data_IF_807528426709
#
_entry.id   IF_807528426709
#
_cell.length_a   1.000
_cell.length_b   1.000
_cell.length_c   1.000
_cell.angle_alpha   90.00
_cell.angle_beta   90.00
_cell.angle_gamma   90.00
#
_symmetry.space_group_name_H-M   'P 1'
#
loop_
_entity.id
_entity.type
_entity.pdbx_description
1 polymer ?
#
# COMPACT_ATOMS: atom_id res chain seq x y z
N UNK A 1 -54.39 -24.79 -13.15
CA UNK A 1 -53.40 -24.95 -12.13
C UNK A 1 -52.21 -23.83 -12.71
N UNK A 2 -51.75 -23.21 -12.23
CA UNK A 2 -50.81 -21.48 -12.53
C UNK A 2 -49.90 -21.61 -11.35
N UNK A 3 -49.05 -22.28 -11.09
CA UNK A 3 -47.86 -22.53 -10.07
C UNK A 3 -47.21 -21.13 -10.11
N UNK A 4 -47.93 -19.95 -8.97
CA UNK A 4 -46.72 -18.63 -9.13
C UNK A 4 -45.72 -19.01 -8.24
N UNK A 5 -44.67 -18.88 -9.22
CA UNK A 5 -43.08 -19.64 -8.79
C UNK A 5 -42.98 -18.62 -7.45
N UNK A 6 -42.85 -18.92 -6.54
CA UNK A 6 -42.12 -17.80 -5.57
C UNK A 6 -40.61 -17.47 -5.93
N UNK A 7 -40.50 -16.23 -6.52
CA UNK A 7 -39.55 -15.68 -6.83
C UNK A 7 -38.94 -15.36 -5.53
N UNK A 8 -37.93 -15.96 -5.00
CA UNK A 8 -36.79 -15.43 -3.57
C UNK A 8 -36.23 -13.96 -4.24
N UNK A 9 -36.83 -13.09 -4.33
CA UNK A 9 -36.01 -11.47 -3.97
C UNK A 9 -35.14 -11.46 -3.05
N UNK A 10 -33.88 -11.79 -3.47
CA UNK A 10 -32.46 -11.30 -2.87
C UNK A 10 -32.58 -9.50 -3.30
N UNK A 11 -33.37 -8.64 -2.29
CA UNK A 11 -33.40 -7.48 -1.97
C UNK A 11 -31.89 -7.02 -1.66
N UNK A 12 -31.09 -6.49 -2.75
CA UNK A 12 -30.15 -5.97 -2.48
C UNK A 12 -30.07 -5.03 -1.03
N UNK A 13 -28.47 -5.73 -0.47
CA UNK A 13 -28.04 -5.16 1.01
C UNK A 13 -27.88 -3.64 0.82
N UNK A 14 -27.97 -2.67 -0.20
CA UNK A 14 -27.87 -0.85 -0.58
C UNK A 14 -29.06 -0.66 0.14
N UNK A 15 -30.29 -1.13 0.35
CA UNK A 15 -31.55 0.03 1.07
C UNK A 15 -32.17 -0.40 2.62
N UNK A 16 -31.39 -1.66 3.06
CA UNK A 16 -31.72 -1.97 4.74
C UNK A 16 -31.68 -1.03 5.19
N UNK A 17 -32.45 -1.35 6.19
CA UNK A 17 -32.19 -0.97 7.62
C UNK A 17 -31.29 -1.73 8.54
N UNK A 18 -30.33 -2.57 8.06
CA UNK A 18 -29.03 -3.06 8.09
C UNK A 18 -27.56 -2.23 7.77
N UNK A 19 -27.76 -2.05 6.64
CA UNK A 19 -26.90 -1.03 6.07
C UNK A 19 -26.90 0.58 6.56
N UNK A 20 -28.08 1.08 7.19
CA UNK A 20 -28.63 2.26 7.84
C UNK A 20 -27.34 2.54 8.79
N UNK A 21 -27.94 1.69 9.89
CA UNK A 21 -27.34 1.03 11.48
C UNK A 21 -25.58 0.95 10.95
N UNK A 22 -25.22 0.07 9.95
CA UNK A 22 -23.47 0.00 9.97
C UNK A 22 -23.18 1.08 9.09
N UNK A 23 -23.80 1.81 8.52
CA UNK A 23 -23.08 3.08 8.37
C UNK A 23 -23.09 3.96 8.86
N UNK A 24 -24.68 4.73 9.88
CA UNK A 24 -24.21 5.06 11.11
C UNK A 24 -23.66 4.19 12.72
N UNK A 25 -23.45 3.38 12.71
CA UNK A 25 -22.54 2.69 13.49
C UNK A 25 -21.08 3.45 13.31
N UNK A 26 -20.62 3.13 11.51
CA UNK A 26 -19.12 3.46 10.76
C UNK A 26 -18.66 5.06 11.15
N UNK A 27 -19.45 5.80 10.80
CA UNK A 27 -19.93 7.47 11.32
C UNK A 27 -19.54 7.53 12.99
N UNK A 28 -20.17 7.42 13.72
CA UNK A 28 -20.33 7.09 15.06
C UNK A 28 -18.69 6.53 15.72
N UNK A 29 -18.44 5.63 14.92
CA UNK A 29 -16.85 4.43 15.60
C UNK A 29 -15.39 6.07 14.94
N UNK A 30 -15.90 6.40 14.04
CA UNK A 30 -15.17 7.31 13.03
C UNK A 30 -14.95 8.78 14.14
N UNK A 31 -15.91 9.18 14.69
CA UNK A 31 -15.94 10.52 14.81
C UNK A 31 -15.51 10.29 16.84
N UNK A 32 -16.70 9.45 17.45
CA UNK A 32 -16.42 9.19 18.82
C UNK A 32 -15.03 8.43 19.42
N UNK A 33 -14.72 7.21 18.50
CA UNK A 33 -14.63 6.19 19.24
C UNK A 33 -15.86 5.30 19.83
N UNK A 34 -15.23 4.23 20.04
CA UNK A 34 -16.01 2.89 20.14
C UNK A 34 -16.95 3.03 21.21
N UNK A 35 -16.15 3.99 22.77
CA UNK A 35 -17.30 4.22 23.59
C UNK A 35 -18.58 4.63 23.48
N UNK A 36 -18.73 4.99 21.53
CA UNK A 36 -19.99 5.86 21.21
C UNK A 36 -21.23 4.88 21.52
N UNK A 37 -21.04 3.26 21.39
CA UNK A 37 -22.21 2.30 22.02
C UNK A 37 -22.36 2.90 23.21
N UNK A 38 -21.52 3.19 24.27
CA UNK A 38 -22.11 3.24 25.74
C UNK A 38 -22.85 4.37 25.92
N UNK A 39 -22.76 5.45 25.25
CA UNK A 39 -23.74 6.94 24.91
C UNK A 39 -24.99 6.71 24.28
N UNK A 40 -25.23 5.77 23.07
CA UNK A 40 -26.42 5.32 22.38
C UNK A 40 -27.31 4.20 23.44
N UNK A 41 -26.61 3.30 24.05
CA UNK A 41 -27.49 2.30 25.09
C UNK A 41 -27.79 3.16 26.56
N UNK A 42 -27.12 4.32 26.50
CA UNK A 42 -27.62 5.37 27.57
C UNK A 42 -28.92 6.33 27.18
N UNK A 43 -28.28 6.96 26.16
CA UNK A 43 -29.96 7.40 25.32
C UNK A 43 -31.11 6.82 25.39
N UNK A 44 -30.91 5.59 24.91
CA UNK A 44 -31.72 4.32 24.90
C UNK A 44 -32.15 3.48 26.05
N UNK A 45 -31.87 4.60 27.42
CA UNK A 45 -32.08 3.88 28.46
C UNK A 45 -31.71 2.87 29.02
N UNK A 46 -31.08 1.93 27.76
CA UNK A 46 -30.70 1.10 28.70
C UNK A 46 -28.71 1.02 29.12
N UNK A 47 -28.75 -0.04 29.96
CA UNK A 47 -27.74 0.06 31.03
C UNK A 47 -26.41 -0.36 29.87
N UNK A 48 -25.66 0.30 29.80
CA UNK A 48 -24.01 -0.17 28.77
C UNK A 48 -22.96 -1.37 29.06
N UNK A 49 -23.49 -1.85 30.29
CA UNK A 49 -22.31 -2.71 31.28
C UNK A 49 -21.43 -2.28 31.78
N UNK A 50 -20.86 -2.65 32.51
CA UNK A 50 -19.42 -2.64 32.91
C UNK A 50 -18.15 -3.11 32.15
N UNK A 51 -18.54 -4.42 31.49
CA UNK A 51 -17.43 -5.05 30.45
C UNK A 51 -17.89 -4.13 29.11
N UNK A 52 -18.73 -4.00 28.35
CA UNK A 52 -18.86 -2.80 27.04
C UNK A 52 -17.97 -1.64 27.55
N UNK A 53 -18.30 -0.96 28.75
CA UNK A 53 -17.88 0.06 29.07
C UNK A 53 -15.60 0.01 29.04
N UNK A 54 -15.28 -0.95 29.58
CA UNK A 54 -13.80 -1.24 30.12
C UNK A 54 -13.31 -1.44 28.27
N UNK A 55 -14.53 -2.65 27.72
CA UNK A 55 -13.81 -2.73 26.24
C UNK A 55 -13.87 -1.80 25.36
N UNK A 56 -14.84 -0.60 25.15
CA UNK A 56 -14.40 0.30 24.45
C UNK A 56 -13.37 1.23 24.65
N UNK A 57 -13.15 1.30 25.84
CA UNK A 57 -11.96 2.26 26.37
C UNK A 57 -10.76 1.90 26.14
N UNK A 58 -10.46 -0.04 26.07
CA UNK A 58 -9.58 -0.16 25.44
C UNK A 58 -9.24 -0.62 24.22
N UNK A 59 -10.55 -0.71 23.54
CA UNK A 59 -10.07 -0.25 21.59
C UNK A 59 -10.02 1.24 20.92
N UNK A 60 -10.48 2.23 21.81
CA UNK A 60 -10.11 3.50 21.81
C UNK A 60 -8.68 3.83 21.92
N UNK A 61 -7.93 2.95 23.44
CA UNK A 61 -6.80 3.21 23.80
C UNK A 61 -5.85 2.47 22.50
N UNK A 62 -6.19 1.72 21.98
CA UNK A 62 -5.25 1.02 20.87
C UNK A 62 -5.59 2.15 19.62
N UNK A 63 -6.60 2.33 19.29
CA UNK A 63 -6.69 3.56 18.36
C UNK A 63 -5.74 4.89 18.44
N UNK A 64 -5.96 5.50 19.32
CA UNK A 64 -5.28 6.86 19.65
C UNK A 64 -3.97 6.51 19.32
N UNK A 65 -3.95 5.67 20.35
CA UNK A 65 -1.88 5.09 19.84
C UNK A 65 -1.76 4.84 18.52
N UNK A 66 -2.21 3.99 18.11
CA UNK A 66 -2.54 3.92 16.18
C UNK A 66 -2.31 5.27 15.58
N UNK A 67 -3.38 5.96 15.73
CA UNK A 67 -3.87 7.49 14.89
C UNK A 67 -2.19 8.12 15.81
N UNK A 68 -1.92 8.21 17.05
CA UNK A 68 -0.04 8.80 17.34
C UNK A 68 0.72 8.70 16.25
N UNK A 69 1.22 6.97 15.91
CA UNK A 69 2.07 6.53 15.69
C UNK A 69 2.01 6.09 14.27
N UNK A 70 1.03 6.26 13.42
CA UNK A 70 0.75 5.76 12.57
C UNK A 70 1.90 6.70 11.40
N UNK A 71 2.03 7.81 11.44
CA UNK A 71 2.86 8.48 10.53
C UNK A 71 4.42 8.58 11.13
N UNK A 72 4.75 7.64 11.97
CA UNK A 72 6.12 7.10 12.35
C UNK A 72 6.87 6.16 11.24
N UNK A 73 8.32 6.11 11.21
CA UNK A 73 8.71 5.54 10.23
C UNK A 73 9.12 4.04 10.64
N UNK A 74 9.14 4.01 12.24
CA UNK A 74 8.94 2.70 12.70
C UNK A 74 8.13 1.37 12.67
N UNK A 75 6.38 2.30 12.82
CA UNK A 75 4.86 1.83 12.38
C UNK A 75 5.02 1.61 10.91
N UNK A 76 5.56 2.68 10.31
CA UNK A 76 4.98 2.06 8.60
C UNK A 76 6.39 0.82 8.39
N UNK A 77 7.70 0.86 8.74
CA UNK A 77 8.54 -0.52 8.93
C UNK A 77 7.81 -1.43 9.35
N UNK A 78 7.10 -1.62 10.76
CA UNK A 78 6.72 -2.76 11.22
C UNK A 78 5.05 -3.15 10.50
N UNK A 79 4.39 -2.49 9.83
CA UNK A 79 3.39 -2.54 8.94
C UNK A 79 3.67 -3.26 8.03
N UNK A 80 5.33 -2.74 7.12
CA UNK A 80 5.67 -3.52 5.74
C UNK A 80 6.10 -4.71 6.11
N UNK A 81 6.81 -5.16 7.24
CA UNK A 81 7.47 -6.44 7.90
C UNK A 81 5.89 -7.47 7.77
N UNK A 82 5.28 -6.70 8.66
CA UNK A 82 3.60 -8.33 8.91
C UNK A 82 2.98 -8.58 7.62
N UNK A 83 2.53 -7.21 6.67
CA UNK A 83 2.35 -7.53 5.53
C UNK A 83 2.69 -8.35 4.73
N UNK A 84 4.05 -8.26 4.51
CA UNK A 84 4.83 -9.40 3.99
C UNK A 84 5.05 -10.79 4.73
N UNK A 85 5.60 -10.96 5.77
CA UNK A 85 4.92 -12.31 6.61
C UNK A 85 3.71 -12.83 6.27
N UNK A 86 2.15 -11.68 6.26
CA UNK A 86 1.06 -12.75 6.23
C UNK A 86 1.08 -12.85 4.36
N UNK A 87 1.36 -12.08 3.87
CA UNK A 87 1.37 -12.13 2.54
C UNK A 87 1.74 -13.98 1.77
N UNK A 88 3.54 -13.98 2.95
CA UNK A 88 4.35 -14.81 2.21
C UNK A 88 3.52 -15.89 2.84
N UNK A 89 2.91 -16.49 4.12
CA UNK A 89 2.07 -17.41 4.76
C UNK A 89 1.09 -17.53 3.82
N UNK A 90 0.31 -16.75 3.20
CA UNK A 90 -0.97 -17.25 2.03
C UNK A 90 -0.42 -17.71 1.22
N UNK A 91 0.75 -17.59 0.47
CA UNK A 91 1.43 -17.84 -0.47
C UNK A 91 1.69 -19.48 -0.29
N UNK A 92 2.46 -19.47 0.70
CA UNK A 92 2.94 -20.95 1.55
C UNK A 92 1.47 -21.90 1.55
N UNK A 93 0.37 -21.54 2.08
CA UNK A 93 -0.91 -22.04 2.84
C UNK A 93 -1.62 -22.29 1.06
N UNK A 94 -1.44 -21.68 0.26
CA UNK A 94 -2.28 -21.42 -1.20
C UNK A 94 -1.11 -22.68 -2.30
N UNK A 95 0.02 -22.62 -2.07
CA UNK A 95 1.08 -23.86 -2.72
C UNK A 95 0.79 -25.45 -1.80
N UNK A 96 0.76 -25.33 -0.76
CA UNK A 96 0.62 -26.50 0.46
C UNK A 96 -0.99 -27.06 -0.13
N UNK A 97 -1.96 -26.26 -0.14
CA UNK A 97 -3.75 -26.67 -0.84
C UNK A 97 -4.00 -26.76 -1.82
N UNK A 98 -3.09 -26.62 -3.03
CA UNK A 98 -2.56 -27.01 -4.38
C UNK A 98 -3.43 -26.49 -5.35
N UNK A 99 -4.07 -26.71 -6.96
CA UNK A 99 -5.26 -25.80 -8.04
C UNK A 99 -6.70 -26.19 -6.86
N UNK A 100 -6.94 -26.31 -5.94
CA UNK A 100 -8.17 -26.82 -5.43
C UNK A 100 -9.53 -25.38 -5.72
N UNK A 101 -9.15 -23.83 -5.67
CA UNK A 101 -9.88 -22.79 -6.01
C UNK A 101 -9.43 -22.55 -7.47
N UNK A 102 -9.30 -22.63 -8.44
CA UNK A 102 -9.81 -22.13 -9.86
C UNK A 102 -10.62 -22.06 -10.22
N UNK A 103 -11.71 -21.27 -10.54
CA UNK A 103 -12.90 -21.52 -11.13
C UNK A 103 -13.02 -22.06 -12.63
N UNK A 104 -13.44 -22.75 -12.95
CA UNK A 104 -13.03 -23.72 -13.80
C UNK A 104 -11.31 -24.14 -14.58
N UNK A 105 -11.10 -25.19 -14.15
CA UNK A 105 -9.96 -26.43 -14.66
C UNK A 105 -10.13 -26.78 -15.73
N UNK A 106 -10.13 -26.17 -16.94
CA UNK A 106 -9.69 -27.28 -18.33
C UNK A 106 -8.82 -28.39 -18.24
N UNK A 107 -8.57 -29.64 -17.94
CA UNK A 107 -7.70 -30.67 -17.63
C UNK A 107 -6.65 -30.41 -19.82
N UNK A 108 -5.63 -29.95 -19.31
CA UNK A 108 -4.62 -30.26 -20.51
C UNK A 108 -3.25 -30.79 -19.46
N UNK A 109 -3.05 -31.64 -18.93
CA UNK A 109 -1.73 -32.18 -18.14
C UNK A 109 -0.90 -32.84 -19.10
N UNK A 110 0.03 -31.46 -19.61
CA UNK A 110 1.33 -31.51 -19.83
C UNK A 110 2.30 -32.27 -18.54
N UNK A 111 2.86 -33.54 -18.49
CA UNK A 111 3.63 -34.01 -17.63
C UNK A 111 5.20 -33.66 -17.07
N UNK A 112 5.36 -32.53 -18.23
CA UNK A 112 6.60 -31.94 -17.63
C UNK A 112 7.29 -30.78 -17.39
N UNK A 113 6.39 -30.19 -16.66
CA UNK A 113 7.18 -28.79 -16.17
C UNK A 113 6.45 -29.02 -13.96
N UNK A 114 7.03 -30.03 -13.76
CA UNK A 114 6.88 -29.78 -12.18
C UNK A 114 7.88 -28.39 -11.98
N UNK A 115 6.95 -27.26 -11.36
CA UNK A 115 7.73 -26.09 -11.83
C UNK A 115 8.25 -25.99 -9.90
N UNK A 116 9.84 -26.05 -9.71
CA UNK A 116 10.28 -26.43 -8.82
C UNK A 116 9.79 -25.54 -8.01
N UNK A 117 9.24 -25.83 -6.30
CA UNK A 117 8.86 -24.80 -5.26
C UNK A 117 9.94 -23.82 -5.28
N UNK A 118 9.60 -22.90 -5.48
CA UNK A 118 10.12 -21.38 -4.79
C UNK A 118 10.86 -21.43 -3.99
N UNK A 119 12.10 -21.97 -3.59
CA UNK A 119 12.97 -22.68 -2.32
C UNK A 119 13.03 -21.35 -1.59
N UNK A 120 12.38 -21.08 -0.12
CA UNK A 120 12.53 -20.36 0.51
C UNK A 120 13.75 -19.24 0.33
N UNK A 121 13.91 -17.89 -0.17
CA UNK A 121 14.64 -17.21 0.49
C UNK A 121 14.22 -16.80 1.93
N UNK A 122 15.44 -17.25 2.19
CA UNK A 122 15.57 -17.15 3.40
C UNK A 122 16.22 -15.57 3.42
N UNK A 123 14.89 -14.64 3.73
CA UNK A 123 15.26 -13.41 4.60
C UNK A 123 16.13 -13.44 5.90
N UNK A 124 16.20 -14.31 6.62
CA UNK A 124 16.67 -14.36 7.65
C UNK A 124 18.40 -14.24 7.92
N UNK A 125 18.22 -13.19 7.69
CA UNK A 125 19.67 -12.14 7.98
C UNK A 125 19.91 -11.36 6.75
N UNK A 126 19.11 -10.86 6.00
CA UNK A 126 18.93 -9.54 5.13
C UNK A 126 18.19 -8.37 5.97
N UNK A 127 18.89 -7.76 6.75
CA UNK A 127 18.91 -7.06 7.30
C UNK A 127 18.80 -5.20 6.91
N UNK A 128 19.76 -5.38 5.39
CA UNK A 128 20.22 -4.02 4.54
C UNK A 128 18.26 -4.16 3.29
N UNK A 129 18.01 -2.74 4.07
CA UNK A 129 16.91 -1.96 3.31
C UNK A 129 17.26 -0.89 2.41
N UNK A 130 17.18 -0.92 1.26
CA UNK A 130 17.28 -0.01 0.55
C UNK A 130 15.98 0.70 0.58
N UNK A 131 15.31 2.11 0.57
CA UNK A 131 14.09 2.62 0.10
C UNK A 131 14.77 3.91 -1.01
N UNK A 132 13.90 3.32 -1.68
CA UNK A 132 13.88 4.57 -3.16
C UNK A 132 12.51 5.08 -3.19
N UNK A 133 12.21 6.24 -4.39
CA UNK A 133 11.48 6.86 -4.45
C UNK A 133 11.38 7.58 -5.86
N UNK A 134 10.84 7.60 -6.65
CA UNK A 134 10.90 8.12 -8.13
C UNK A 134 10.08 9.53 -8.72
N UNK A 135 10.26 10.29 -9.43
CA UNK A 135 9.72 11.43 -9.91
C UNK A 135 9.51 11.30 -10.87
N UNK A 136 7.98 11.84 -11.42
CA UNK A 136 8.29 11.56 -13.00
C UNK A 136 7.63 12.58 -13.80
N UNK A 137 7.41 12.40 -15.03
CA UNK A 137 7.25 14.24 -16.20
C UNK A 137 6.04 14.34 -15.61
N UNK A 138 4.95 13.08 -15.45
CA UNK A 138 3.60 13.13 -15.26
C UNK A 138 3.10 11.91 -14.80
N UNK A 139 2.00 11.22 -14.75
CA UNK A 139 1.13 9.98 -14.26
C UNK A 139 1.28 9.01 -15.07
N UNK A 140 1.15 8.81 -16.57
CA UNK A 140 1.13 8.32 -17.38
C UNK A 140 2.17 7.07 -17.68
N UNK A 141 1.78 6.17 -18.18
CA UNK A 141 3.37 4.51 -18.15
C UNK A 141 3.96 5.03 -19.39
N UNK A 142 3.62 6.32 -19.99
CA UNK A 142 4.84 6.45 -20.86
C UNK A 142 5.52 7.94 -20.38
N UNK A 143 5.41 8.20 -19.57
CA UNK A 143 6.12 9.20 -18.94
C UNK A 143 7.64 8.87 -18.09
N UNK A 144 8.43 10.19 -17.87
CA UNK A 144 9.93 9.67 -18.05
C UNK A 144 10.35 10.08 -16.65
N UNK A 145 11.45 9.22 -16.03
CA UNK A 145 11.64 9.32 -14.95
C UNK A 145 12.53 11.06 -14.82
N UNK A 146 12.58 11.79 -13.77
CA UNK A 146 13.17 13.22 -13.90
C UNK A 146 13.69 13.00 -12.62
N UNK A 147 13.21 12.21 -11.66
CA UNK A 147 14.72 12.22 -10.14
C UNK A 147 14.01 10.74 -9.72
N UNK A 148 15.47 9.81 -9.21
CA UNK A 148 15.67 9.07 -8.79
C UNK A 148 16.38 9.25 -7.32
N UNK A 149 15.83 8.81 -6.12
CA UNK A 149 16.54 9.04 -5.11
C UNK A 149 16.26 7.49 -3.97
N UNK A 150 17.42 7.34 -3.67
CA UNK A 150 17.33 6.31 -3.00
C UNK A 150 18.37 6.50 -1.51
N UNK A 151 18.28 5.90 -0.05
CA UNK A 151 18.79 5.38 0.91
C UNK A 151 18.96 3.90 0.93
N UNK A 152 19.67 3.93 1.94
CA UNK A 152 20.36 2.57 2.37
C UNK A 152 20.27 2.12 3.92
N UNK A 153 20.22 3.64 4.44
CA UNK A 153 20.68 3.92 6.21
C UNK A 153 21.69 4.08 6.00
N UNK A 154 22.90 4.62 5.50
CA UNK A 154 24.13 4.80 5.53
C UNK A 154 24.07 6.23 4.12
N UNK A 155 24.24 5.87 3.26
CA UNK A 155 24.28 6.53 2.13
C UNK A 155 23.12 6.86 1.26
N UNK A 156 23.47 8.01 1.03
CA UNK A 156 21.96 8.73 -0.05
C UNK A 156 22.23 8.71 -1.58
N UNK A 157 21.57 8.38 -2.64
CA UNK A 157 21.34 8.96 -3.58
C UNK A 157 20.57 9.55 -4.08
N UNK A 158 20.40 10.97 -4.49
CA UNK A 158 19.45 11.93 -5.04
C UNK A 158 19.75 11.86 -6.21
N UNK A 159 19.31 12.09 -7.52
CA UNK A 159 19.83 12.22 -9.07
C UNK A 159 18.61 12.97 -9.89
N UNK A 160 19.27 13.77 -10.21
CA UNK A 160 18.23 14.21 -11.31
C UNK A 160 18.25 13.75 -12.66
N UNK A 161 17.52 13.65 -13.27
CA UNK A 161 17.02 13.20 -15.10
C UNK A 161 17.02 13.90 -16.28
N UNK A 162 17.54 14.14 -16.86
CA UNK A 162 16.88 15.26 -17.73
C UNK A 162 15.76 13.97 -18.96
N UNK A 163 14.88 14.88 -18.98
CA UNK A 163 13.80 14.07 -19.81
C UNK A 163 13.92 14.06 -20.89
N UNK A 164 13.18 13.54 -21.97
CA UNK A 164 12.77 13.40 -23.14
C UNK A 164 11.61 14.31 -23.85
N UNK A 165 10.71 14.49 -22.76
CA UNK A 165 9.69 15.00 -23.13
C UNK A 165 9.32 15.50 -21.95
N UNK A 166 8.61 17.05 -22.31
CA UNK A 166 8.33 18.16 -21.40
C UNK A 166 7.81 17.37 -20.21
N UNK A 167 8.06 17.99 -18.95
CA UNK A 167 7.56 18.35 -17.56
C UNK A 167 5.74 18.67 -17.57
N UNK A 168 5.11 18.04 -17.09
CA UNK A 168 3.39 18.41 -16.83
C UNK A 168 3.33 19.23 -15.71
N UNK A 169 2.61 20.76 -16.36
CA UNK A 169 2.41 21.46 -15.49
C UNK A 169 1.96 21.34 -14.06
N UNK A 170 1.32 20.28 -13.73
CA UNK A 170 0.97 19.90 -12.45
C UNK A 170 2.04 18.76 -11.92
N UNK A 171 2.94 17.96 -12.55
CA UNK A 171 4.29 17.67 -12.40
C UNK A 171 5.03 18.78 -11.51
N UNK A 172 5.53 19.77 -12.25
CA UNK A 172 6.28 20.71 -11.73
C UNK A 172 5.51 21.21 -10.57
N UNK A 173 4.48 21.91 -10.67
CA UNK A 173 3.84 21.70 -9.00
C UNK A 173 3.90 21.60 -7.88
N UNK A 174 4.01 20.47 -7.97
CA UNK A 174 3.96 19.56 -6.70
C UNK A 174 5.00 18.79 -6.58
N UNK A 175 6.46 18.41 -7.43
CA UNK A 175 7.43 18.51 -7.05
C UNK A 175 8.86 19.23 -7.34
N UNK A 176 8.33 20.67 -7.50
CA UNK A 176 9.21 22.14 -7.79
C UNK A 176 10.19 21.51 -9.08
N UNK A 177 10.03 20.83 -9.63
CA UNK A 177 11.35 20.14 -10.56
C UNK A 177 11.17 20.91 -12.30
N UNK A 178 11.45 21.49 -12.93
CA UNK A 178 11.41 21.73 -14.32
C UNK A 178 12.87 21.67 -15.06
N UNK A 179 12.33 21.73 -16.53
CA UNK A 179 13.65 21.34 -17.11
C UNK A 179 13.31 22.15 -18.48
N UNK A 180 14.40 23.20 -19.20
CA UNK A 180 14.55 23.77 -20.19
C UNK A 180 15.11 22.94 -21.17
N UNK A 181 14.39 22.45 -22.21
CA UNK A 181 15.09 22.08 -23.48
C UNK A 181 16.02 23.07 -24.63
N UNK A 182 15.38 23.95 -24.26
CA UNK A 182 16.73 25.54 -25.07
C UNK A 182 17.86 25.63 -24.27
N UNK A 183 17.91 25.45 -22.93
CA UNK A 183 19.02 25.45 -22.43
C UNK A 183 19.96 24.00 -22.05
N UNK A 184 19.10 23.30 -21.75
CA UNK A 184 19.59 21.55 -21.46
C UNK A 184 19.94 21.47 -20.55
N UNK A 185 19.20 22.26 -19.25
CA UNK A 185 19.01 22.38 -18.00
C UNK A 185 18.17 22.11 -16.97
N UNK A 186 18.29 20.95 -16.26
CA UNK A 186 16.97 21.16 -15.04
C UNK A 186 17.61 22.02 -13.80
N UNK A 187 16.11 22.46 -13.11
CA UNK A 187 15.68 23.17 -12.39
C UNK A 187 14.90 22.45 -11.24
N UNK A 188 15.79 22.79 -9.61
CA UNK A 188 14.78 22.74 -8.84
C UNK A 188 14.21 23.86 -8.04
N UNK A 189 13.31 24.37 -7.97
CA UNK A 189 12.57 25.52 -7.52
C UNK A 189 13.00 26.78 -7.64
N UNK A 190 13.55 26.01 -9.51
CA UNK A 190 14.15 28.03 -9.85
C UNK A 190 15.47 28.01 -9.56
N UNK A 191 16.31 27.11 -8.92
CA UNK A 191 18.00 26.59 -8.91
C UNK A 191 18.78 25.57 -10.17
N UNK A 192 18.74 26.24 -10.73
CA UNK A 192 19.98 24.83 -11.23
C UNK A 192 20.38 24.26 -10.97
N UNK A 193 20.22 22.48 -11.18
CA UNK A 193 20.73 21.63 -10.45
C UNK A 193 21.50 20.29 -11.97
N UNK A 194 22.39 20.44 -11.42
CA UNK A 194 23.10 18.64 -12.19
C UNK A 194 22.13 17.88 -12.80
N UNK A 195 21.97 17.42 -13.55
CA UNK A 195 21.02 16.67 -13.95
C UNK A 195 21.84 15.24 -15.30
N UNK A 196 21.38 13.78 -15.28
CA UNK A 196 21.91 13.36 -15.87
C UNK A 196 21.65 12.45 -16.72
N UNK A 197 22.14 11.47 -17.69
CA UNK A 197 21.09 10.76 -18.74
C UNK A 197 20.44 9.80 -17.87
N UNK A 198 19.32 9.22 -17.95
CA UNK A 198 18.99 7.92 -17.51
C UNK A 198 19.55 6.68 -17.54
N UNK A 199 20.55 6.30 -18.06
CA UNK A 199 21.33 5.43 -18.42
C UNK A 199 22.20 5.50 -17.52
N UNK A 200 23.45 6.58 -17.53
CA UNK A 200 23.92 7.09 -16.53
C UNK A 200 23.25 6.70 -14.35
N UNK A 201 21.76 7.47 -14.38
CA UNK A 201 21.31 7.47 -12.98
C UNK A 201 20.90 5.94 -12.59
N UNK A 202 20.66 4.83 -13.51
CA UNK A 202 20.30 3.46 -13.26
C UNK A 202 21.50 3.02 -13.14
N UNK A 203 22.42 2.95 -13.91
CA UNK A 203 23.83 2.46 -13.58
C UNK A 203 24.09 3.04 -11.94
N UNK A 204 24.32 4.33 -11.08
CA UNK A 204 24.55 4.47 -10.12
C UNK A 204 23.62 3.80 -9.12
N UNK A 205 22.49 3.46 -9.41
CA UNK A 205 21.29 3.10 -8.59
C UNK A 205 21.77 1.44 -8.52
N UNK A 206 22.37 1.13 -9.17
CA UNK A 206 22.37 -0.85 -9.69
C UNK A 206 23.90 -0.51 -8.44
N UNK A 207 24.63 0.48 -9.04
CA UNK A 207 25.85 0.37 -8.07
C UNK A 207 25.24 0.06 -6.23
N UNK A 208 24.75 1.10 -5.63
CA UNK A 208 24.24 1.10 -4.72
C UNK A 208 23.24 0.11 -4.40
N UNK A 209 22.76 -0.76 -4.73
CA UNK A 209 22.15 -1.73 -4.38
C UNK A 209 22.71 -2.92 -4.53
N UNK A 210 24.04 -3.30 -5.31
CA UNK A 210 24.93 -4.24 -5.54
C UNK A 210 25.92 -3.95 -4.11
N UNK A 211 26.51 -2.18 -3.96
CA UNK A 211 26.89 -2.51 -2.52
C UNK A 211 26.40 -2.69 -1.47
N UNK A 212 25.01 -2.69 -1.30
CA UNK A 212 24.11 -3.17 0.16
C UNK A 212 23.88 -4.37 -0.58
N UNK A 213 23.96 -5.09 -1.19
CA UNK A 213 23.96 -6.37 -1.52
C UNK A 213 25.60 -7.66 -1.47
N UNK A 214 26.30 -6.51 -1.06
CA UNK A 214 27.57 -7.54 -1.05
C UNK A 214 27.89 -7.48 1.24
N UNK A 215 27.82 -8.51 1.70
CA UNK A 215 28.15 -8.88 2.55
C UNK A 215 27.51 -10.23 3.11
#
# INVERSE_FOLDING_TARGET
MTEICEISLCRPYAGTSSLKARVSAAVLQKNEGYTWVNKVNKKALLSPGTISVRVGQKIDRKRLWQKKNSTSVHFKRDRFKRKHKKTFQQITASVIEGETYKPQIKEDVSVNYIESIPTKCSLDGIDEYVVFDLERTGLSRTSDIKQISAYDGKNMLNLYVSPRQPISSKASDVTGITFSFERNQMYYRGVPVESVCIRKALLQLIEILTCACRL
#
